data_IF_962504858031
#
_entry.id   IF_962504858031
#
_cell.length_a   1.000
_cell.length_b   1.000
_cell.length_c   1.000
_cell.angle_alpha   90.00
_cell.angle_beta   90.00
_cell.angle_gamma   90.00
#
_symmetry.space_group_name_H-M   'P 1'
#
loop_
_entity.id
_entity.type
_entity.pdbx_description
1 polymer ?
#
# COMPACT_ATOMS: atom_id res chain seq x y z
N UNK A 1 -0.63 12.28 -7.19
CA UNK A 1 -1.80 11.67 -7.75
C UNK A 1 -2.84 11.39 -6.31
N UNK A 2 -1.88 10.56 -4.99
CA UNK A 2 -2.97 10.46 -4.23
C UNK A 2 -3.60 11.57 -3.39
N UNK A 3 -2.66 12.52 -3.15
CA UNK A 3 -2.88 13.89 -2.64
C UNK A 3 -4.24 15.08 -3.44
N UNK A 4 -4.10 14.72 -4.85
CA UNK A 4 -5.37 15.23 -6.06
C UNK A 4 -6.30 14.72 -5.95
N UNK A 5 -6.55 13.21 -5.62
CA UNK A 5 -7.62 12.01 -5.68
C UNK A 5 -8.34 12.34 -4.72
N UNK A 6 -7.51 12.89 -3.29
CA UNK A 6 -8.20 13.13 -2.24
C UNK A 6 -8.61 14.72 -2.39
N UNK A 7 -8.49 15.27 -3.19
CA UNK A 7 -8.85 17.00 -3.43
C UNK A 7 -8.22 18.07 -2.62
N UNK A 8 -6.65 17.62 -1.86
CA UNK A 8 -5.93 17.75 -1.58
C UNK A 8 -4.53 18.78 -2.20
N UNK A 9 -4.53 19.30 -3.35
CA UNK A 9 -4.42 19.41 -4.10
C UNK A 9 -2.91 20.87 -4.30
N UNK A 10 -3.91 21.54 -2.91
CA UNK A 10 -2.73 22.80 -2.30
C UNK A 10 -1.73 22.20 -1.28
N UNK A 11 -1.96 21.09 -0.49
CA UNK A 11 -0.71 20.60 -0.06
C UNK A 11 0.23 20.04 -0.73
N UNK A 12 0.13 19.53 -2.27
CA UNK A 12 1.08 19.19 -2.76
C UNK A 12 2.68 20.21 -2.56
N UNK A 13 2.20 21.76 -2.97
CA UNK A 13 3.52 22.34 -2.98
C UNK A 13 3.93 22.67 -1.75
N UNK A 14 3.17 22.67 -0.41
CA UNK A 14 3.60 22.19 0.99
C UNK A 14 4.14 21.55 1.24
N UNK A 15 4.23 19.81 0.84
CA UNK A 15 4.81 18.56 1.09
C UNK A 15 5.89 18.20 -0.02
N UNK A 16 5.92 18.87 -0.79
CA UNK A 16 7.19 18.80 -1.64
C UNK A 16 7.50 20.43 -2.02
N UNK A 17 8.54 21.16 -0.82
CA UNK A 17 8.54 22.53 -1.51
C UNK A 17 10.13 22.58 -1.92
N UNK A 18 10.88 21.10 -2.01
CA UNK A 18 12.22 21.15 -2.83
C UNK A 18 11.95 20.79 -4.37
N UNK A 19 10.58 20.35 -4.45
CA UNK A 19 10.41 20.31 -5.47
C UNK A 19 9.89 20.80 -6.85
N UNK A 20 10.96 21.72 -7.72
CA UNK A 20 10.43 22.63 -8.33
C UNK A 20 9.10 22.15 -9.35
N UNK A 21 9.43 21.14 -9.93
CA UNK A 21 8.26 20.10 -10.96
C UNK A 21 6.87 20.15 -9.74
N UNK A 22 6.66 20.56 -9.10
CA UNK A 22 5.48 20.65 -7.92
C UNK A 22 3.96 21.23 -8.51
N UNK A 23 3.83 22.45 -8.88
CA UNK A 23 3.46 22.89 -9.79
C UNK A 23 2.55 22.89 -11.15
N UNK A 24 4.08 22.41 -11.69
CA UNK A 24 3.79 21.40 -13.04
C UNK A 24 2.69 20.09 -12.76
N UNK A 25 3.25 19.25 -12.12
CA UNK A 25 2.36 18.35 -11.71
C UNK A 25 1.17 18.19 -11.51
N UNK A 26 0.55 19.54 -10.89
CA UNK A 26 -0.79 19.64 -10.15
C UNK A 26 -1.43 19.77 -11.95
N UNK A 27 -0.61 20.68 -12.46
CA UNK A 27 -1.40 21.20 -13.80
C UNK A 27 -1.40 20.10 -14.70
N UNK A 28 -0.30 18.90 -14.65
CA UNK A 28 -0.65 17.82 -15.47
C UNK A 28 -1.66 17.02 -14.84
N UNK A 29 -1.93 16.40 -13.52
CA UNK A 29 -2.62 15.67 -13.00
C UNK A 29 -4.51 16.37 -13.42
N UNK A 30 -4.32 17.83 -13.35
CA UNK A 30 -5.92 18.34 -13.81
C UNK A 30 -6.21 18.25 -15.29
N UNK A 31 -5.25 18.29 -15.86
CA UNK A 31 -5.43 18.09 -17.66
C UNK A 31 -5.30 16.54 -17.86
N UNK A 32 -4.99 15.93 -16.91
CA UNK A 32 -5.00 14.11 -17.30
C UNK A 32 -4.14 14.07 -18.10
N UNK A 33 -2.61 14.80 -18.21
CA UNK A 33 -1.75 14.77 -19.43
C UNK A 33 -0.33 14.04 -18.88
N UNK A 34 -0.43 12.85 -19.43
CA UNK A 34 1.12 11.74 -19.13
C UNK A 34 0.93 11.45 -17.82
N UNK A 35 -0.42 11.22 -17.48
CA UNK A 35 -1.59 10.39 -15.94
C UNK A 35 -1.95 9.11 -16.65
N UNK A 36 -1.11 8.18 -16.42
CA UNK A 36 -1.21 6.56 -17.09
C UNK A 36 -1.81 6.13 -15.23
N UNK A 37 -2.98 4.89 -15.27
CA UNK A 37 -3.57 4.67 -14.14
C UNK A 37 -2.34 3.57 -13.97
N UNK A 38 -2.52 3.51 -12.57
CA UNK A 38 -1.62 2.18 -12.09
C UNK A 38 -2.51 1.61 -11.08
N UNK A 39 -2.36 -0.31 -11.24
CA UNK A 39 -2.71 -0.94 -10.24
C UNK A 39 -1.51 -1.92 -9.42
N UNK A 40 0.01 -0.99 -9.23
CA UNK A 40 0.78 -1.87 -8.75
C UNK A 40 0.67 -1.11 -7.09
N UNK A 41 1.12 -2.59 -6.49
CA UNK A 41 1.32 -2.39 -5.10
C UNK A 41 2.95 -1.88 -4.62
N UNK A 42 3.78 -1.30 -5.78
CA UNK A 42 5.40 -1.07 -5.39
C UNK A 42 4.85 0.36 -5.24
N UNK A 43 4.09 0.75 -6.04
CA UNK A 43 3.75 2.69 -6.06
C UNK A 43 2.22 2.81 -5.01
N UNK A 44 2.04 1.95 -4.80
CA UNK A 44 1.32 2.00 -3.23
C UNK A 44 1.97 2.34 -2.28
N UNK A 45 3.22 1.33 -1.93
CA UNK A 45 4.22 1.94 -1.04
C UNK A 45 4.84 2.98 -1.36
N UNK A 46 5.03 3.04 -2.47
CA UNK A 46 5.98 4.68 -2.47
C UNK A 46 5.06 5.55 -2.13
N UNK A 47 3.50 5.54 -2.94
CA UNK A 47 2.46 6.77 -2.15
C UNK A 47 2.40 6.90 -0.48
N UNK A 48 2.58 5.49 -0.11
CA UNK A 48 2.38 5.79 1.57
C UNK A 48 3.82 5.89 2.06
N UNK A 49 5.23 5.99 1.43
CA UNK A 49 6.94 6.71 1.67
C UNK A 49 6.42 8.24 1.58
N UNK A 50 5.95 8.25 0.71
CA UNK A 50 6.08 9.95 -0.05
C UNK A 50 5.24 10.53 1.20
N UNK A 51 4.13 9.94 1.44
CA UNK A 51 2.79 10.89 2.36
C UNK A 51 3.02 10.68 4.01
N UNK A 52 3.95 9.61 4.26
CA UNK A 52 4.62 9.40 5.81
C UNK A 52 5.97 10.30 5.94
N UNK A 53 6.49 11.19 4.89
CA UNK A 53 7.56 11.75 4.26
C UNK A 53 8.58 11.20 4.81
N UNK A 54 8.51 9.64 4.58
CA UNK A 54 9.95 9.05 5.05
C UNK A 54 11.36 9.09 3.92
N UNK A 55 10.42 9.03 2.31
CA UNK A 55 11.48 9.44 1.32
C UNK A 55 11.39 9.38 0.41
N UNK A 56 11.27 10.87 -0.48
CA UNK A 56 10.52 11.62 -1.60
C UNK A 56 11.60 11.38 -2.44
N UNK A 57 12.93 11.12 -2.70
CA UNK A 57 13.29 10.65 -4.02
C UNK A 57 14.04 9.31 -3.82
N UNK A 58 13.57 8.36 -4.42
CA UNK A 58 14.19 6.76 -4.06
C UNK A 58 15.14 6.91 -5.01
N UNK A 59 16.60 6.11 -4.48
CA UNK A 59 17.87 5.87 -5.00
C UNK A 59 17.66 4.70 -6.13
N UNK A 60 16.84 3.37 -5.52
CA UNK A 60 17.11 1.93 -6.03
C UNK A 60 15.08 1.65 -5.85
N UNK A 61 15.17 0.76 -6.89
CA UNK A 61 14.03 0.25 -6.81
C UNK A 61 13.42 -0.53 -5.65
N UNK A 62 12.30 -0.51 -5.17
CA UNK A 62 11.85 -0.97 -4.08
C UNK A 62 12.37 -0.20 -2.33
N UNK A 63 13.25 0.59 -2.85
CA UNK A 63 13.71 1.72 -1.33
C UNK A 63 12.45 1.78 -0.52
N UNK A 64 11.69 2.11 -0.74
CA UNK A 64 10.41 3.23 0.01
C UNK A 64 9.52 1.98 0.43
N UNK A 65 9.52 0.08 0.18
CA UNK A 65 9.20 -0.43 0.75
C UNK A 65 9.86 -0.74 2.09
N UNK A 66 11.06 -1.11 1.49
CA UNK A 66 12.27 -1.60 2.44
C UNK A 66 12.14 -0.64 3.97
N UNK A 67 11.79 0.14 3.87
CA UNK A 67 12.22 1.79 4.98
C UNK A 67 10.84 1.38 5.23
N UNK A 68 9.68 1.47 4.63
CA UNK A 68 8.20 1.53 5.39
C UNK A 68 8.25 0.28 6.17
N UNK A 69 9.04 -0.99 5.67
CA UNK A 69 8.91 -2.29 6.34
C UNK A 69 9.58 -1.89 8.29
N UNK A 70 10.58 -1.78 8.04
CA UNK A 70 11.65 -1.43 9.02
C UNK A 70 11.05 -0.41 9.34
N UNK A 71 10.27 0.71 9.30
CA UNK A 71 9.53 1.50 10.38
C UNK A 71 7.97 0.78 11.25
N UNK A 72 7.73 0.21 10.50
CA UNK A 72 6.47 -0.48 10.87
C UNK A 72 7.10 -1.67 12.04
N UNK A 73 8.36 -2.60 11.76
CA UNK A 73 8.70 -3.27 12.61
C UNK A 73 9.16 -2.49 13.45
N UNK A 74 10.29 -1.56 13.86
CA UNK A 74 10.59 -0.75 14.90
C UNK A 74 9.23 -0.10 15.59
N UNK A 75 7.99 -0.06 15.20
CA UNK A 75 7.06 0.77 16.03
C UNK A 75 6.18 -0.62 16.88
N UNK A 76 6.05 -2.03 16.06
CA UNK A 76 5.45 -3.13 16.39
C UNK A 76 4.12 -3.02 15.84
N UNK A 77 3.44 -4.26 16.24
CA UNK A 77 1.93 -4.66 15.88
C UNK A 77 0.94 -3.65 16.41
N UNK A 78 -0.13 -3.00 15.03
CA UNK A 78 -1.05 -2.16 15.64
C UNK A 78 -2.38 -2.68 15.00
N UNK A 79 -3.60 -2.39 15.19
CA UNK A 79 -4.46 -3.12 14.53
C UNK A 79 -4.93 -2.64 13.13
N UNK A 80 -5.22 -2.79 12.17
CA UNK A 80 -5.75 -2.86 11.10
C UNK A 80 -6.49 -1.09 11.13
N UNK A 81 -6.72 -0.10 10.29
CA UNK A 81 -7.79 0.46 10.49
C UNK A 81 -9.23 0.19 9.99
N UNK A 82 -10.31 0.40 11.07
CA UNK A 82 -11.54 0.68 10.61
C UNK A 82 -11.59 1.17 9.39
N UNK A 83 -12.42 0.12 8.18
CA UNK A 83 -12.48 1.01 7.04
C UNK A 83 -11.78 1.73 6.15
N UNK A 84 -10.03 1.13 6.41
CA UNK A 84 -9.07 1.44 5.75
C UNK A 84 -9.08 1.04 4.17
N UNK A 85 -10.47 0.22 3.69
CA UNK A 85 -10.22 -0.16 2.62
C UNK A 85 -11.50 -0.28 2.17
N UNK A 86 -11.54 -0.10 0.85
CA UNK A 86 -12.82 -0.56 0.16
C UNK A 86 -12.76 -1.97 -0.73
N UNK A 87 -14.00 -2.79 -1.07
CA UNK A 87 -13.86 -3.69 -1.95
C UNK A 87 -14.57 -3.51 -2.96
N UNK A 88 -15.28 -2.86 -4.24
CA UNK A 88 -15.65 -2.73 -4.85
C UNK A 88 -16.69 -4.24 -5.74
N UNK A 89 -17.74 -3.90 -5.66
CA UNK A 89 -18.67 -5.10 -6.12
C UNK A 89 -18.37 -5.66 -7.64
N UNK A 90 -17.17 -5.01 -8.51
CA UNK A 90 -16.50 -5.41 -9.31
C UNK A 90 -15.09 -6.36 -8.69
N UNK A 91 -14.68 -6.07 -8.13
CA UNK A 91 -13.67 -6.75 -7.08
C UNK A 91 -12.66 -5.80 -7.08
N UNK A 92 -12.56 -4.74 -7.08
CA UNK A 92 -11.59 -3.68 -6.76
C UNK A 92 -11.28 -3.41 -5.34
N UNK A 93 -10.19 -4.01 -4.62
CA UNK A 93 -9.40 -3.22 -3.52
C UNK A 93 -9.22 -2.12 -3.65
N UNK A 94 -9.66 -1.42 -3.22
CA UNK A 94 -9.14 0.40 -3.16
C UNK A 94 -8.49 0.74 -1.54
N UNK A 95 -7.38 0.99 -1.45
CA UNK A 95 -6.72 1.58 -0.12
C UNK A 95 -6.28 2.95 -0.24
N UNK A 96 -7.59 4.14 -0.86
CA UNK A 96 -7.34 5.37 -0.90
C UNK A 96 -7.87 6.09 0.63
N UNK A 97 -8.39 5.66 1.55
CA UNK A 97 -9.00 5.49 3.05
C UNK A 97 -8.24 5.32 3.58
N UNK A 98 -6.83 4.59 3.71
CA UNK A 98 -5.86 3.94 3.91
C UNK A 98 -4.92 5.42 3.87
N UNK A 99 -4.79 5.00 2.41
CA UNK A 99 -3.87 6.82 2.08
C UNK A 99 -4.41 8.06 3.14
N UNK A 100 -5.61 8.42 3.02
CA UNK A 100 -6.02 9.57 3.51
C UNK A 100 -5.62 9.62 4.91
N UNK A 101 -5.43 8.74 5.91
CA UNK A 101 -5.61 8.28 7.04
C UNK A 101 -3.83 8.42 7.63
N UNK A 102 -3.01 7.85 6.64
CA UNK A 102 -1.81 7.78 6.96
C UNK A 102 -1.31 9.04 6.72
N UNK A 103 -1.97 9.86 5.53
CA UNK A 103 -1.84 11.17 5.31
C UNK A 103 -1.33 12.52 6.11
N UNK A 104 -2.14 12.48 7.31
CA UNK A 104 -2.21 13.23 8.67
C UNK A 104 -1.40 12.70 9.66
N UNK A 105 -0.42 11.66 9.55
CA UNK A 105 0.01 10.65 10.49
C UNK A 105 1.32 11.91 11.14
N UNK A 106 1.37 11.96 11.89
CA UNK A 106 2.66 12.87 12.36
C UNK A 106 4.39 11.88 12.78
N UNK A 107 3.46 10.88 13.06
CA UNK A 107 4.44 9.31 13.55
C UNK A 107 4.31 8.82 12.59
N UNK A 108 5.44 8.43 11.44
CA UNK A 108 5.80 7.82 10.46
C UNK A 108 6.23 6.54 10.65
N UNK A 109 6.78 5.79 11.56
CA UNK A 109 6.42 4.60 12.20
C UNK A 109 5.11 4.32 12.75
N UNK A 110 4.62 4.74 13.26
CA UNK A 110 2.96 4.52 13.72
C UNK A 110 2.15 4.42 11.86
N UNK A 111 2.28 5.31 11.81
CA UNK A 111 2.00 5.24 9.79
C UNK A 111 2.25 4.15 9.32
N UNK A 112 3.77 3.75 9.09
CA UNK A 112 4.13 2.29 8.54
C UNK A 112 3.44 1.25 9.10
N UNK A 113 3.49 0.72 10.55
CA UNK A 113 2.71 0.15 10.91
C UNK A 113 1.71 -0.58 10.83
N UNK A 114 0.33 1.03 10.71
CA UNK A 114 -0.86 1.41 10.18
C UNK A 114 -0.93 0.66 8.63
N UNK A 115 0.05 1.09 7.88
CA UNK A 115 0.12 0.44 6.30
C UNK A 115 -0.07 -0.85 6.57
N UNK A 116 0.64 -1.04 6.85
CA UNK A 116 1.10 -2.90 6.96
C UNK A 116 -0.34 -3.45 7.31
N UNK A 117 -0.50 -3.28 8.18
CA UNK A 117 -1.72 -3.72 9.46
C UNK A 117 -3.02 -3.70 8.18
N UNK A 118 -3.33 -2.66 7.95
CA UNK A 118 -4.54 -2.86 6.86
C UNK A 118 -4.89 -3.05 5.68
N UNK A 119 -3.13 -3.12 4.82
CA UNK A 119 -2.62 -3.78 3.75
C UNK A 119 -2.96 -5.29 3.78
N UNK A 120 -2.69 -5.80 5.06
CA UNK A 120 -2.70 -7.14 4.84
C UNK A 120 -4.02 -7.47 5.38
N UNK A 121 -4.67 -6.70 5.96
CA UNK A 121 -6.45 -6.77 6.86
C UNK A 121 -7.13 -6.71 5.06
N UNK A 122 -6.99 -5.64 4.09
CA UNK A 122 -7.70 -5.82 2.59
C UNK A 122 -7.57 -6.55 2.04
N UNK A 123 -6.29 -7.42 2.08
CA UNK A 123 -5.55 -8.00 0.70
C UNK A 123 -6.20 -9.91 1.31
N UNK A 124 -6.44 -9.90 2.64
CA UNK A 124 -7.29 -11.30 3.36
C UNK A 124 -8.05 -11.38 3.10
N UNK A 125 -9.24 -10.46 3.01
CA UNK A 125 -10.15 -9.92 2.60
C UNK A 125 -10.74 -10.46 1.33
N UNK A 126 -9.99 -9.97 0.51
CA UNK A 126 -9.84 -9.72 -1.09
C UNK A 126 -9.75 -11.35 -1.02
N UNK A 127 -9.15 -11.58 -0.86
CA UNK A 127 -8.47 -12.93 -1.45
C UNK A 127 -9.72 -14.19 -0.42
N UNK A 128 -9.96 -13.83 0.28
CA UNK A 128 -11.02 -14.45 1.12
C UNK A 128 -12.49 -14.90 -0.01
N UNK A 129 -12.86 -13.30 -0.29
CA UNK A 129 -13.86 -13.25 -1.37
C UNK A 129 -13.73 -13.88 -2.37
N UNK A 130 -12.39 -13.85 -2.99
CA UNK A 130 -11.90 -14.58 -4.58
C UNK A 130 -11.97 -15.69 -3.95
N UNK A 131 -11.75 -16.57 -3.02
CA UNK A 131 -11.58 -18.07 -3.31
C UNK A 131 -12.75 -18.64 -3.05
N UNK A 132 -13.75 -17.90 -1.92
CA UNK A 132 -15.55 -18.13 -2.08
C UNK A 132 -16.14 -18.15 -3.30
N UNK A 133 -15.70 -17.51 -4.08
CA UNK A 133 -16.57 -17.04 -5.60
C UNK A 133 -16.18 -17.93 -6.45
N UNK A 134 -14.87 -17.98 -6.33
CA UNK A 134 -14.17 -19.27 -7.68
C UNK A 134 -14.14 -20.79 -6.66
N UNK A 135 -14.96 -21.26 -5.96
CA UNK A 135 -14.51 -22.23 -4.98
C UNK A 135 -13.02 -22.89 -4.88
N UNK A 136 -11.98 -21.95 -4.94
CA UNK A 136 -11.06 -22.69 -4.62
C UNK A 136 -10.16 -22.71 -3.34
N UNK A 137 -9.60 -23.69 -2.92
CA UNK A 137 -9.02 -23.60 -1.37
C UNK A 137 -6.98 -23.30 -1.30
N UNK A 138 -6.73 -23.05 -2.40
CA UNK A 138 -5.25 -23.24 -2.82
C UNK A 138 -4.92 -21.60 -2.94
N UNK A 139 -4.01 -20.62 -2.89
CA UNK A 139 -3.39 -19.73 -3.66
C UNK A 139 -2.26 -19.59 -3.26
N UNK A 140 -1.67 -19.23 -4.54
CA UNK A 140 -0.45 -18.68 -4.43
C UNK A 140 0.13 -17.02 -4.68
N UNK A 141 1.30 -16.88 -3.74
CA UNK A 141 1.73 -15.89 -3.33
C UNK A 141 2.88 -15.51 -4.26
N UNK A 142 3.03 -14.44 -4.88
CA UNK A 142 4.66 -14.04 -5.77
C UNK A 142 4.89 -12.99 -6.25
N UNK A 143 5.58 -12.48 -6.58
CA UNK A 143 5.83 -10.84 -7.01
C UNK A 143 7.02 -10.25 -5.78
N UNK A 144 7.55 -8.92 -6.04
CA UNK A 144 8.47 -8.86 -5.49
C UNK A 144 7.78 -7.99 -3.73
N UNK A 145 7.15 -7.86 -4.48
CA UNK A 145 5.75 -7.30 -2.93
C UNK A 145 6.37 -8.40 -1.85
N UNK A 146 5.83 -9.58 -2.51
CA UNK A 146 5.80 -10.74 -1.16
C UNK A 146 7.39 -10.75 -0.38
N UNK A 147 8.52 -9.99 -1.09
CA UNK A 147 9.79 -9.81 -0.55
C UNK A 147 9.44 -9.36 1.02
N UNK A 148 8.59 -8.45 1.15
CA UNK A 148 8.31 -7.60 2.75
C UNK A 148 7.91 -8.71 3.51
N UNK A 149 8.54 -9.35 4.45
CA UNK A 149 8.36 -9.93 5.69
C UNK A 149 7.40 -9.92 6.57
N UNK A 150 7.18 -8.81 6.95
CA UNK A 150 5.65 -8.49 7.39
C UNK A 150 4.57 -8.79 6.52
N UNK A 151 4.37 -8.33 5.56
CA UNK A 151 2.99 -8.91 4.69
C UNK A 151 3.05 -10.04 4.92
N UNK A 152 3.75 -10.69 4.31
CA UNK A 152 4.13 -12.29 3.61
C UNK A 152 3.77 -13.11 5.44
N UNK A 153 4.60 -12.59 6.02
CA UNK A 153 3.75 -13.57 7.47
C UNK A 153 2.54 -13.59 8.03
N UNK A 154 2.31 -11.96 7.85
CA UNK A 154 1.42 -12.22 8.31
C UNK A 154 -0.32 -12.63 6.95
N UNK A 155 0.05 -12.49 6.20
CA UNK A 155 -0.52 -13.12 5.06
C UNK A 155 -0.58 -14.66 5.20
N UNK A 156 0.89 -15.19 5.09
CA UNK A 156 0.74 -16.68 4.97
C UNK A 156 -0.02 -17.14 6.67
N UNK A 157 0.19 -17.04 7.40
CA UNK A 157 -0.17 -17.18 8.62
C UNK A 157 -1.92 -16.87 8.74
N UNK A 158 -2.54 -16.20 8.79
CA UNK A 158 -3.80 -15.43 8.05
C UNK A 158 -4.69 -16.70 6.87
N UNK A 159 -4.03 -16.91 5.72
CA UNK A 159 -4.14 -17.40 4.91
C UNK A 159 -4.46 -19.44 5.56
N UNK A 160 -3.49 -19.75 5.90
CA UNK A 160 -3.52 -20.88 6.93
C UNK A 160 -4.34 -21.02 8.24
N UNK A 161 -4.81 -20.41 8.66
CA UNK A 161 -5.34 -19.76 9.50
C UNK A 161 -7.32 -20.07 9.25
N UNK A 162 -7.63 -19.94 7.92
CA UNK A 162 -9.00 -19.86 7.50
C UNK A 162 -8.71 -21.45 6.74
N UNK A 163 -7.99 -22.25 6.72
CA UNK A 163 -8.16 -23.34 6.23
C UNK A 163 -7.56 -23.20 4.36
N UNK A 164 -6.76 -22.28 4.35
CA UNK A 164 -6.48 -22.40 3.08
C UNK A 164 -5.01 -22.66 2.40
N UNK A 165 -4.65 -23.52 2.07
CA UNK A 165 -3.49 -24.02 1.44
C UNK A 165 -2.80 -22.77 0.63
N UNK A 166 -1.34 -22.36 0.90
CA UNK A 166 -0.28 -21.40 0.42
C UNK A 166 0.68 -21.61 -0.15
N UNK A 167 0.84 -21.42 -1.23
CA UNK A 167 2.17 -21.62 -2.19
C UNK A 167 2.86 -20.48 -2.12
N UNK A 168 4.24 -20.49 -1.98
CA UNK A 168 5.03 -19.53 -2.22
C UNK A 168 6.17 -19.71 -3.16
N UNK A 169 7.19 -18.78 -3.90
CA UNK A 169 8.32 -19.01 -4.21
C UNK A 169 9.50 -20.17 -3.49
N UNK A 170 10.19 -20.78 -3.97
CA UNK A 170 11.09 -21.40 -3.03
C UNK A 170 12.58 -21.74 -3.88
N UNK A 171 12.18 -21.92 -4.84
CA UNK A 171 13.67 -22.14 -5.89
C UNK A 171 14.23 -20.86 -6.86
N UNK A 172 13.47 -20.12 -6.75
CA UNK A 172 13.48 -18.67 -8.05
C UNK A 172 12.42 -17.74 -6.87
N UNK A 173 13.09 -16.56 -6.68
CA UNK A 173 12.11 -14.75 -6.57
C UNK A 173 10.72 -15.34 -7.60
#
# INVERSE_FOLDING_TARGET
>A
AVLFEMGRSDEIMHRFPAQTGSVTVITLLQRQLNCATTSSMGRLFDAAAGLLNVREIQSYEGQAAILLEGLAEQHGKVAALTNGYVISNDGVLDFLPLLAAITDCKNASYGAALFHATLADGLMAWLLRAAENENINTVALGGGCFLNRILSQTLISSLYGHGLRVLTAQQLP
#
